data_IF_763076183533
#
_entry.id   IF_763076183533
#
_cell.length_a   1.000
_cell.length_b   1.000
_cell.length_c   1.000
_cell.angle_alpha   90.00
_cell.angle_beta   90.00
_cell.angle_gamma   90.00
#
_symmetry.space_group_name_H-M   'P 1'
#
loop_
_entity.id
_entity.type
_entity.pdbx_description
1 polymer ?
#
# COMPACT_ATOMS: atom_id res chain seq x y z
N UNK A 1 -8.42 -21.39 19.71
CA UNK A 1 -7.18 -21.02 19.41
C UNK A 1 -7.25 -20.88 20.69
N UNK A 2 -5.12 -20.27 21.11
CA UNK A 2 -4.67 -19.53 21.78
C UNK A 2 -4.54 -18.28 21.06
N UNK A 3 -4.48 -16.96 21.17
CA UNK A 3 -3.91 -15.95 20.31
C UNK A 3 -2.28 -16.08 19.89
N UNK A 4 -1.25 -16.78 20.28
CA UNK A 4 -0.36 -17.19 19.29
C UNK A 4 -0.81 -18.77 18.05
N UNK A 5 -1.84 -19.34 18.61
CA UNK A 5 -2.08 -20.15 17.30
C UNK A 5 -3.18 -19.32 16.15
N UNK A 6 -3.59 -18.69 16.63
CA UNK A 6 -4.39 -17.66 15.85
C UNK A 6 -3.86 -16.94 14.93
N UNK A 7 -2.47 -16.28 15.64
CA UNK A 7 -1.73 -15.43 15.22
C UNK A 7 -0.62 -16.44 13.47
N UNK A 8 -0.48 -17.55 13.96
CA UNK A 8 0.68 -17.95 13.63
C UNK A 8 -0.52 -19.13 12.03
N UNK A 9 -2.11 -19.07 11.91
CA UNK A 9 -2.76 -19.18 11.28
C UNK A 9 -3.05 -18.00 10.35
N UNK A 10 -3.33 -16.88 11.05
CA UNK A 10 -3.94 -15.45 9.85
C UNK A 10 -2.08 -15.38 9.13
N UNK A 11 -1.08 -15.44 9.76
CA UNK A 11 0.30 -15.55 8.77
C UNK A 11 0.20 -16.24 7.48
N UNK A 12 0.33 -17.75 8.30
CA UNK A 12 0.36 -18.86 7.32
C UNK A 12 -1.41 -18.38 6.07
N UNK A 13 -2.25 -18.03 6.49
CA UNK A 13 -3.32 -17.76 5.40
C UNK A 13 -3.32 -16.86 4.65
N UNK A 14 -2.80 -15.49 5.41
CA UNK A 14 -1.89 -14.57 4.51
C UNK A 14 -1.01 -15.00 3.33
N UNK A 15 0.33 -15.77 3.31
CA UNK A 15 0.71 -16.67 2.34
C UNK A 15 0.16 -17.26 1.21
N UNK A 16 -0.58 -17.87 1.29
CA UNK A 16 -1.67 -18.86 0.36
C UNK A 16 -2.93 -17.65 -0.06
N UNK A 17 -2.88 -16.74 0.36
CA UNK A 17 -3.14 -15.24 -0.87
C UNK A 17 -3.11 -14.64 -1.55
N UNK A 18 -1.37 -15.56 -1.94
CA UNK A 18 -0.17 -14.75 -3.17
C UNK A 18 -0.88 -15.82 -4.63
N UNK A 19 -1.48 -17.03 -4.51
CA UNK A 19 -2.34 -17.98 -5.35
C UNK A 19 -3.54 -18.43 -5.15
N UNK A 20 -3.85 -18.14 -4.25
CA UNK A 20 -5.38 -18.28 -3.86
C UNK A 20 -5.24 -19.87 -3.39
N UNK A 21 -4.42 -20.73 -3.09
CA UNK A 21 -4.69 -22.43 -3.01
C UNK A 21 -5.00 -22.85 -1.95
N UNK A 22 -6.68 -22.16 -2.11
CA UNK A 22 -7.07 -23.26 -0.83
C UNK A 22 -7.95 -24.39 -1.31
N UNK A 23 -7.42 -25.11 -0.62
CA UNK A 23 -8.62 -26.62 -0.83
C UNK A 23 -10.05 -26.91 -1.61
N UNK A 24 -10.26 -26.25 -1.37
CA UNK A 24 -11.74 -25.84 -1.79
C UNK A 24 -12.38 -25.59 -3.35
N UNK A 25 -11.67 -24.68 -3.63
CA UNK A 25 -12.55 -23.67 -4.00
C UNK A 25 -11.36 -22.81 -5.47
N UNK A 26 -9.44 -23.39 -5.33
CA UNK A 26 -8.61 -22.45 -5.65
C UNK A 26 -8.84 -22.05 -6.95
N UNK A 27 -9.27 -22.04 -8.11
CA UNK A 27 -10.25 -21.46 -9.24
C UNK A 27 -11.03 -20.30 -8.93
N UNK A 28 -12.02 -20.41 -8.28
CA UNK A 28 -12.70 -19.81 -8.34
C UNK A 28 -12.43 -18.09 -7.54
N UNK A 29 -11.36 -18.32 -6.47
CA UNK A 29 -10.57 -17.15 -5.99
C UNK A 29 -9.67 -17.03 -7.02
N UNK A 30 -9.29 -17.73 -7.32
CA UNK A 30 -8.20 -17.28 -9.07
C UNK A 30 -8.96 -16.62 -9.92
N UNK A 31 -10.36 -16.66 -10.16
CA UNK A 31 -10.83 -16.30 -11.29
C UNK A 31 -11.82 -15.12 -11.55
N UNK A 32 -12.31 -15.08 -9.57
CA UNK A 32 -12.83 -13.49 -9.34
C UNK A 32 -11.67 -12.82 -9.03
N UNK A 33 -10.91 -12.88 -8.43
CA UNK A 33 -9.91 -11.75 -8.01
C UNK A 33 -8.59 -11.47 -9.12
N UNK A 34 -8.35 -12.38 -9.53
CA UNK A 34 -7.19 -12.86 -10.99
C UNK A 34 -5.48 -12.92 -9.66
N UNK A 35 -4.58 -12.45 -10.80
CA UNK A 35 -3.12 -12.83 -10.38
C UNK A 35 -3.02 -11.28 -9.86
N UNK A 36 -2.79 -11.47 -8.33
CA UNK A 36 -1.96 -10.51 -7.63
C UNK A 36 -1.30 -9.28 -8.03
N UNK A 37 -0.41 -9.62 -9.21
CA UNK A 37 0.16 -8.52 -9.46
C UNK A 37 -0.30 -7.65 -10.77
N UNK A 38 -1.96 -7.98 -11.17
CA UNK A 38 -2.23 -7.08 -11.92
C UNK A 38 -2.63 -5.93 -11.41
N UNK A 39 -2.28 -4.85 -12.23
CA UNK A 39 -2.85 -3.34 -11.91
C UNK A 39 -3.62 -3.11 -13.08
N UNK A 40 -4.32 -3.64 -13.73
CA UNK A 40 -5.74 -3.46 -14.86
C UNK A 40 -6.19 -2.14 -14.30
N UNK A 41 -6.77 -2.08 -13.04
CA UNK A 41 -7.67 -1.44 -12.66
C UNK A 41 -7.49 -0.84 -11.56
N UNK A 42 -8.30 0.48 -11.01
CA UNK A 42 -7.91 0.73 -9.95
C UNK A 42 -7.85 0.66 -8.68
N UNK A 43 -8.61 -0.49 -8.53
CA UNK A 43 -8.64 -1.08 -6.87
C UNK A 43 -8.13 -2.11 -7.21
N UNK A 44 -7.41 -2.25 -8.14
CA UNK A 44 -5.93 -2.97 -8.04
C UNK A 44 -4.70 -2.06 -8.45
N UNK A 45 -4.42 -1.31 -8.12
CA UNK A 45 -3.27 -0.68 -7.96
C UNK A 45 -1.96 -1.07 -6.99
N UNK A 46 -2.88 -1.02 -6.02
CA UNK A 46 -1.92 -1.47 -4.85
C UNK A 46 -2.48 -2.38 -4.00
N UNK A 47 -2.28 -3.36 -4.83
CA UNK A 47 -2.46 -5.02 -4.45
C UNK A 47 -1.06 -5.54 -3.74
N UNK A 48 -0.64 -5.58 -4.02
CA UNK A 48 1.47 -4.93 -3.66
C UNK A 48 1.34 -3.60 -2.81
N UNK A 49 2.26 -4.23 -1.54
CA UNK A 49 2.49 -3.21 -1.23
C UNK A 49 3.81 -2.54 -1.45
N UNK A 50 4.04 -1.14 -2.32
CA UNK A 50 5.09 -0.45 -2.66
C UNK A 50 5.81 -0.81 -1.13
N UNK A 51 7.50 -0.82 -1.20
CA UNK A 51 8.26 -0.38 -0.05
C UNK A 51 8.93 1.16 -0.48
N UNK A 52 9.25 1.81 0.67
CA UNK A 52 10.06 2.96 0.27
C UNK A 52 11.11 2.50 1.03
N UNK A 53 12.27 3.45 0.21
CA UNK A 53 14.15 3.35 0.27
C UNK A 53 14.08 3.85 1.70
N UNK A 54 14.88 3.23 2.76
CA UNK A 54 14.76 3.54 3.88
C UNK A 54 15.89 4.83 3.67
N UNK A 55 16.64 4.96 3.12
CA UNK A 55 17.75 6.15 3.27
C UNK A 55 18.32 6.22 2.04
N UNK A 56 19.09 7.29 1.87
CA UNK A 56 19.77 7.84 0.98
C UNK A 56 20.72 7.00 -0.38
N UNK A 57 21.15 5.73 0.49
CA UNK A 57 22.30 4.46 0.25
C UNK A 57 21.35 3.04 0.15
N UNK A 58 20.32 3.42 0.44
CA UNK A 58 19.10 2.08 -0.20
C UNK A 58 19.65 1.17 -1.60
N UNK A 59 20.71 1.81 -2.68
CA UNK A 59 21.12 1.05 -3.89
C UNK A 59 22.16 0.20 -3.36
N UNK A 60 23.47 0.43 -2.51
CA UNK A 60 23.99 -0.13 -1.62
C UNK A 60 23.58 -0.96 -0.86
N UNK A 61 22.72 -0.83 0.57
CA UNK A 61 22.73 -1.59 1.92
C UNK A 61 21.58 -2.15 1.40
N UNK A 62 20.61 -2.45 0.03
CA UNK A 62 19.22 -2.50 0.12
C UNK A 62 18.28 -2.61 1.05
N UNK A 63 18.65 -1.63 2.13
CA UNK A 63 17.24 -1.62 3.01
C UNK A 63 16.05 -0.72 2.67
N UNK A 64 14.76 -0.85 3.03
CA UNK A 64 13.35 -0.57 2.60
C UNK A 64 12.70 -0.50 4.03
N UNK A 65 11.81 0.22 4.03
CA UNK A 65 10.52 -0.22 4.64
C UNK A 65 9.33 -0.07 4.12
N UNK A 66 8.35 -0.57 4.95
CA UNK A 66 6.59 -0.42 4.71
C UNK A 66 5.93 1.69 5.01
N UNK A 67 5.73 1.85 3.55
CA UNK A 67 5.00 2.98 4.00
C UNK A 67 4.25 3.61 4.83
N UNK A 68 4.38 4.76 5.64
CA UNK A 68 3.72 4.98 7.08
C UNK A 68 2.25 4.58 6.92
N UNK A 69 1.30 5.03 5.77
CA UNK A 69 0.10 4.50 5.72
C UNK A 69 -0.18 3.45 5.40
N UNK A 70 0.78 2.38 4.70
CA UNK A 70 0.93 1.37 4.00
C UNK A 70 1.44 0.11 5.24
N UNK A 71 1.69 0.10 6.28
CA UNK A 71 1.86 -1.12 7.11
C UNK A 71 0.55 -1.36 7.45
N UNK A 72 0.50 -2.83 8.15
CA UNK A 72 -0.24 -3.63 8.13
C UNK A 72 -0.61 -2.79 9.40
N UNK A 73 -2.71 -2.96 9.64
CA UNK A 73 -3.19 -3.17 10.81
C UNK A 73 -3.57 -4.27 11.26
N UNK A 74 -3.50 -4.64 12.44
CA UNK A 74 -4.01 -5.99 13.56
C UNK A 74 -4.51 -6.58 12.72
N UNK A 75 -3.90 -7.87 12.06
CA UNK A 75 -4.43 -8.67 11.71
C UNK A 75 -4.74 -8.59 10.24
N UNK A 76 -4.10 -7.55 9.46
CA UNK A 76 -4.29 -7.14 8.40
C UNK A 76 -2.85 -8.01 7.73
N UNK A 77 -2.47 -7.44 6.50
CA UNK A 77 -1.39 -8.53 5.76
C UNK A 77 -0.51 -7.45 4.58
N UNK A 78 0.56 -7.40 3.96
CA UNK A 78 1.33 -6.71 2.89
C UNK A 78 1.83 -7.72 2.18
N UNK A 79 1.51 -7.99 0.75
CA UNK A 79 1.82 -8.60 -0.18
C UNK A 79 2.87 -7.84 -0.71
N UNK A 80 4.55 -8.00 -0.20
CA UNK A 80 5.47 -6.85 -1.45
C UNK A 80 6.06 -8.50 -2.22
N UNK A 81 6.22 -7.52 -3.30
CA UNK A 81 6.81 -8.22 -4.29
C UNK A 81 8.22 -8.25 -4.53
N UNK A 82 8.99 -9.41 -4.25
CA UNK A 82 10.53 -9.12 -5.19
C UNK A 82 10.80 -9.82 -6.03
N UNK A 83 12.08 -9.26 -6.33
CA UNK A 83 12.82 -9.46 -7.90
C UNK A 83 14.19 -10.17 -7.94
N UNK A 84 14.47 -11.40 -7.65
CA UNK A 84 15.85 -11.84 -6.77
C UNK A 84 16.62 -11.16 -8.18
N UNK A 85 17.95 -10.75 -7.66
CA UNK A 85 18.87 -10.68 -8.83
C UNK A 85 19.02 -11.64 -9.65
N UNK A 86 19.65 -11.21 -11.19
CA UNK A 86 19.80 -12.11 -12.04
C UNK A 86 21.27 -13.16 -11.86
N UNK A 87 20.48 -14.57 -12.05
CA UNK A 87 21.51 -15.83 -11.69
C UNK A 87 21.69 -16.02 -9.74
N UNK A 88 21.08 -15.50 -9.12
CA UNK A 88 20.58 -15.79 -7.59
C UNK A 88 20.27 -17.04 -7.87
N UNK A 89 20.59 -18.05 -6.54
CA UNK A 89 20.08 -19.32 -6.35
C UNK A 89 19.46 -18.74 -4.68
N UNK A 90 19.46 -18.23 -4.16
CA UNK A 90 18.80 -17.75 -3.02
C UNK A 90 18.68 -16.20 -2.34
N UNK A 91 17.29 -15.64 -1.88
CA UNK A 91 17.34 -14.60 -1.41
C UNK A 91 17.36 -14.63 0.17
N UNK A 92 17.60 -14.01 0.76
CA UNK A 92 17.78 -13.59 1.74
C UNK A 92 16.95 -11.95 2.80
N UNK A 93 16.28 -12.06 3.82
CA UNK A 93 15.44 -11.14 3.88
C UNK A 93 15.70 -10.78 5.73
N UNK A 94 16.17 -9.77 6.04
CA UNK A 94 16.32 -9.67 7.06
C UNK A 94 15.34 -8.43 7.75
N UNK A 95 14.27 -8.77 8.70
CA UNK A 95 13.00 -8.20 8.70
C UNK A 95 13.53 -7.91 10.32
N UNK A 96 12.47 -6.42 10.40
CA UNK A 96 13.17 -5.52 11.53
C UNK A 96 11.67 -5.06 11.94
N UNK A 97 10.69 -5.38 12.40
CA UNK A 97 9.50 -4.89 13.37
C UNK A 97 9.82 -3.19 13.83
N UNK A 98 8.71 -2.87 13.91
CA UNK A 98 9.05 -1.58 14.68
C UNK A 98 7.61 -1.51 15.78
N UNK A 99 8.10 -1.46 17.24
CA UNK A 99 7.46 -1.58 18.39
C UNK A 99 7.31 -0.16 18.87
N UNK A 100 5.86 0.09 18.12
CA UNK A 100 5.21 1.75 18.77
C UNK A 100 5.15 1.56 20.74
N UNK A 101 5.47 2.39 21.51
CA UNK A 101 4.74 2.34 22.58
C UNK A 101 3.46 1.85 22.77
N UNK A 102 2.88 0.43 23.29
CA UNK A 102 1.56 0.45 23.38
C UNK A 102 0.85 -0.21 22.22
N UNK A 103 1.68 -0.90 21.23
CA UNK A 103 1.32 -1.16 20.05
C UNK A 103 1.13 -2.87 20.04
N UNK A 104 2.14 -3.29 21.09
CA UNK A 104 2.35 -4.86 21.19
C UNK A 104 2.89 -5.15 20.00
N UNK A 105 3.41 -4.89 19.44
CA UNK A 105 3.98 -5.34 17.87
C UNK A 105 4.39 -6.71 18.05
N UNK A 106 3.80 -7.68 16.92
CA UNK A 106 4.35 -8.93 16.91
C UNK A 106 3.90 -9.07 15.23
N UNK A 107 4.53 -9.82 14.48
CA UNK A 107 4.52 -10.19 13.36
C UNK A 107 4.61 -11.83 13.16
N UNK A 108 3.82 -12.10 11.90
CA UNK A 108 4.31 -13.50 11.01
C UNK A 108 4.55 -12.73 9.31
N UNK A 109 5.49 -13.59 9.15
CA UNK A 109 5.83 -13.56 7.84
C UNK A 109 6.30 -14.39 6.90
N UNK A 110 6.80 -14.92 5.73
CA UNK A 110 7.58 -15.06 5.45
C UNK A 110 7.62 -15.07 3.57
N UNK A 111 8.23 -15.72 3.01
CA UNK A 111 8.39 -15.60 1.67
C UNK A 111 7.59 -16.62 1.00
N UNK A 112 6.74 -16.39 -0.86
CA UNK A 112 6.29 -16.94 -1.73
C UNK A 112 6.82 -17.24 -3.15
N UNK A 113 7.44 -18.02 -2.97
CA UNK A 113 7.74 -18.41 -4.51
C UNK A 113 6.63 -18.88 -5.16
N UNK A 114 6.83 -18.17 -6.64
CA UNK A 114 5.07 -18.80 -7.83
C UNK A 114 5.55 -19.97 -8.67
N UNK A 115 4.81 -20.11 -9.49
CA UNK A 115 4.95 -20.14 -11.48
C UNK A 115 4.33 -19.35 -11.70
N UNK A 116 5.39 -19.04 -12.86
CA UNK A 116 4.58 -17.71 -13.46
C UNK A 116 3.30 -17.34 -13.80
N UNK A 117 2.86 -18.50 -13.56
CA UNK A 117 1.07 -18.61 -14.06
C UNK A 117 0.15 -18.33 -12.86
N UNK A 118 0.75 -18.45 -11.47
CA UNK A 118 0.04 -18.01 -9.97
C UNK A 118 -0.67 -19.26 -9.55
N UNK A 119 -0.24 -20.26 -9.73
CA UNK A 119 -1.20 -21.55 -9.74
C UNK A 119 -0.29 -22.34 -8.77
N UNK A 120 0.42 -22.56 -8.71
CA UNK A 120 1.29 -22.99 -7.66
C UNK A 120 2.14 -22.49 -6.99
N UNK A 121 2.88 -22.86 -6.19
CA UNK A 121 3.42 -21.81 -4.79
C UNK A 121 4.19 -22.98 -4.01
N UNK A 122 5.53 -22.30 -3.46
CA UNK A 122 6.24 -22.67 -2.46
C UNK A 122 6.22 -21.88 -1.62
N UNK A 123 6.73 -22.22 -0.64
CA UNK A 123 6.19 -21.53 0.65
C UNK A 123 7.71 -21.69 1.89
N UNK A 124 8.34 -20.53 2.37
CA UNK A 124 9.41 -20.67 3.11
C UNK A 124 8.83 -21.29 4.84
N UNK A 125 9.12 -21.51 5.96
CA UNK A 125 8.80 -21.58 6.46
C UNK A 125 8.45 -20.26 7.29
N UNK A 126 7.34 -20.07 8.13
CA UNK A 126 6.32 -18.95 8.44
C UNK A 126 7.50 -18.56 9.90
N UNK A 127 7.86 -16.92 9.74
CA UNK A 127 8.96 -16.35 10.68
C UNK A 127 7.92 -15.71 11.89
N UNK A 128 8.55 -15.72 13.02
CA UNK A 128 7.77 -14.56 14.02
C UNK A 128 8.36 -13.24 14.82
N UNK A 129 7.58 -12.72 15.38
CA UNK A 129 8.52 -11.95 15.67
C UNK A 129 9.33 -10.79 15.52
N UNK A 130 9.60 -9.37 16.23
CA UNK A 130 10.29 -8.40 15.33
C UNK A 130 11.47 -8.31 14.76
N UNK A 131 12.40 -9.88 15.01
CA UNK A 131 13.44 -9.72 14.33
C UNK A 131 14.05 -11.12 14.03
N UNK A 132 14.33 -11.24 12.82
CA UNK A 132 14.01 -12.71 12.58
C UNK A 132 14.97 -12.18 10.77
N UNK A 133 16.04 -13.55 10.38
CA UNK A 133 16.40 -13.50 9.33
C UNK A 133 16.11 -14.50 8.56
N UNK A 134 15.84 -14.82 7.11
CA UNK A 134 15.37 -15.81 6.68
C UNK A 134 16.50 -15.79 5.14
N UNK A 135 16.84 -16.97 4.62
CA UNK A 135 17.08 -16.76 3.26
C UNK A 135 16.44 -18.20 2.93
N UNK A 136 16.22 -17.98 1.68
CA UNK A 136 15.48 -18.82 0.93
C UNK A 136 16.12 -19.34 -1.24
N UNK A 137 15.57 -20.92 -0.70
CA UNK A 137 16.35 -20.25 -2.61
C UNK A 137 15.59 -20.74 -3.41
N UNK A 138 15.80 -19.67 -4.55
CA UNK A 138 14.93 -19.52 -5.17
C UNK A 138 15.31 -20.40 -6.99
N UNK A 139 14.48 -20.34 -7.60
CA UNK A 139 15.04 -20.61 -9.30
C UNK A 139 14.96 -19.80 -10.27
N UNK A 140 16.01 -19.86 -10.98
CA UNK A 140 15.44 -18.63 -11.80
C UNK A 140 14.17 -18.32 -12.80
N UNK A 141 14.24 -16.84 -12.52
CA UNK A 141 12.82 -16.56 -13.25
C UNK A 141 11.68 -16.47 -12.88
N UNK A 142 11.57 -17.38 -11.51
CA UNK A 142 10.18 -17.55 -10.73
C UNK A 142 9.73 -16.30 -9.58
N UNK A 143 8.62 -16.09 -9.92
CA UNK A 143 8.26 -14.97 -8.75
C UNK A 143 8.41 -15.15 -7.57
N UNK A 144 8.65 -14.12 -6.87
CA UNK A 144 9.21 -14.34 -5.49
C UNK A 144 8.02 -12.99 -4.53
N UNK A 145 7.56 -13.54 -3.18
CA UNK A 145 6.95 -12.47 -2.60
C UNK A 145 7.07 -12.48 -1.22
N UNK A 146 7.16 -11.09 -0.41
CA UNK A 146 7.71 -11.16 1.10
C UNK A 146 6.04 -10.76 1.47
N UNK A 147 5.54 -11.48 2.41
CA UNK A 147 4.21 -11.75 3.21
C UNK A 147 4.63 -11.08 4.44
N UNK A 148 3.88 -10.15 4.90
CA UNK A 148 4.09 -9.51 6.04
C UNK A 148 2.76 -9.30 6.93
N UNK A 149 2.04 -9.89 8.19
CA UNK A 149 0.66 -9.93 8.76
C UNK A 149 1.36 -9.64 9.99
N UNK A 150 0.64 -7.91 10.66
CA UNK A 150 0.46 -7.57 11.71
C UNK A 150 0.04 -8.50 12.69
N UNK A 151 0.61 -9.42 13.79
CA UNK A 151 -0.21 -10.14 14.89
C UNK A 151 0.42 -10.00 16.18
N UNK A 152 -0.20 -8.77 16.63
CA UNK A 152 0.39 -8.49 18.26
C UNK A 152 0.20 -9.47 18.66
N UNK A 153 1.16 -9.27 20.35
CA UNK A 153 1.40 -10.16 21.16
C UNK A 153 0.54 -10.49 22.22
N UNK A 154 -0.85 -9.07 22.34
CA UNK A 154 -1.98 -8.68 22.87
C UNK A 154 -3.48 -9.00 22.25
N UNK A 155 -4.45 -9.72 22.26
CA UNK A 155 -5.55 -9.47 21.22
C UNK A 155 -5.53 -8.09 21.53
N UNK A 156 -6.14 -7.74 20.28
CA UNK A 156 -6.58 -6.35 19.85
C UNK A 156 -8.11 -6.57 19.26
N UNK A 157 -9.17 -5.87 19.66
CA UNK A 157 -10.33 -6.23 19.19
C UNK A 157 -10.86 -5.81 18.10
N UNK A 158 -11.42 -6.28 17.08
CA UNK A 158 -12.19 -5.55 15.77
C UNK A 158 -13.53 -5.24 16.47
N UNK A 159 -13.07 -3.90 15.63
CA UNK A 159 -15.30 -3.40 16.21
C UNK A 159 -15.14 -2.70 15.14
N UNK A 160 -16.50 -2.70 14.64
CA UNK A 160 -17.32 -2.12 13.30
C UNK A 160 -17.09 -0.37 13.97
N UNK A 161 -16.82 0.08 12.67
CA UNK A 161 -16.36 2.02 12.43
C UNK A 161 -16.06 2.25 13.58
N UNK A 162 -14.45 1.84 13.76
CA UNK A 162 -13.25 2.28 14.45
C UNK A 162 -12.79 3.51 13.86
N UNK A 163 -12.41 4.44 14.58
CA UNK A 163 -11.87 5.84 14.00
C UNK A 163 -10.90 5.12 13.79
N UNK A 164 -10.20 5.14 12.17
CA UNK A 164 -8.99 4.91 11.77
C UNK A 164 -7.66 5.42 12.64
N UNK A 165 -7.83 6.82 13.05
CA UNK A 165 -6.51 7.01 14.10
C UNK A 165 -6.47 6.21 15.02
N UNK A 166 -7.26 6.05 15.99
CA UNK A 166 -7.54 4.99 17.27
C UNK A 166 -6.76 3.54 16.26
N UNK A 167 -6.60 3.51 15.47
CA UNK A 167 -6.15 1.80 14.90
C UNK A 167 -4.62 2.02 14.85
N UNK A 168 -3.72 0.97 15.55
CA UNK A 168 -2.47 0.78 15.47
C UNK A 168 -2.38 0.32 14.16
N UNK A 169 -0.98 0.75 13.56
CA UNK A 169 -0.67 0.06 12.35
C UNK A 169 0.62 -0.42 12.80
N UNK A 170 1.34 -1.04 11.83
CA UNK A 170 2.44 -1.78 12.38
C UNK A 170 3.92 -1.52 11.35
N UNK A 171 4.29 -0.80 11.25
CA UNK A 171 5.80 -0.55 10.40
C UNK A 171 6.63 -1.30 10.40
N UNK A 172 7.53 -1.77 9.36
CA UNK A 172 8.63 -2.62 9.32
C UNK A 172 9.84 -2.21 8.58
N UNK A 173 11.16 -2.80 8.58
CA UNK A 173 11.76 -2.61 7.70
C UNK A 173 12.68 -4.06 7.42
N UNK A 174 13.35 -3.85 6.08
CA UNK A 174 13.84 -4.95 5.75
C UNK A 174 15.14 -4.53 5.25
N UNK A 175 16.28 -5.51 5.17
CA UNK A 175 17.28 -5.61 4.19
C UNK A 175 17.29 -6.73 3.21
N UNK A 176 17.66 -6.81 2.22
CA UNK A 176 17.45 -7.36 1.18
C UNK A 176 18.97 -7.78 0.34
N UNK A 177 19.09 -9.36 0.68
CA UNK A 177 20.32 -10.19 0.00
C UNK A 177 19.98 -10.28 -1.45
N UNK A 178 20.30 -10.53 -2.90
CA UNK A 178 20.35 -10.92 -3.81
C UNK A 178 18.86 -10.40 -4.65
N UNK A 179 17.97 -9.78 -3.55
CA UNK A 179 16.87 -9.43 -4.44
C UNK A 179 16.53 -8.32 -3.98
N UNK A 180 15.27 -7.74 -5.04
CA UNK A 180 15.24 -5.96 -4.63
C UNK A 180 13.67 -6.09 -4.45
N UNK A 181 12.63 -5.11 -3.63
CA UNK A 181 11.55 -5.05 -3.67
C UNK A 181 10.78 -3.61 -5.08
N UNK A 182 9.70 -4.69 -5.50
CA UNK A 182 9.26 -4.01 -6.82
C UNK A 182 9.49 -2.15 -6.38
N UNK A 183 9.25 -0.98 -7.65
CA UNK A 183 9.70 0.11 -7.53
C UNK A 183 11.56 0.40 -7.80
N UNK A 184 12.14 -0.65 -7.23
CA UNK A 184 13.82 -0.83 -7.44
C UNK A 184 14.07 -2.21 -8.08
N UNK A 185 14.79 -1.96 -8.87
CA UNK A 185 15.94 -2.99 -9.17
C UNK A 185 17.62 -2.31 -9.97
N UNK A 186 18.27 -3.33 -9.84
CA UNK A 186 19.62 -2.75 -10.44
C UNK A 186 20.40 -1.36 -10.15
N UNK A 187 20.28 -1.28 -8.64
CA UNK A 187 20.58 -0.15 -7.96
C UNK A 187 19.61 1.26 -8.41
N UNK A 188 18.86 1.12 -9.95
CA UNK A 188 17.81 1.94 -9.74
C UNK A 188 16.58 1.93 -9.35
N UNK A 189 15.88 3.23 -9.51
CA UNK A 189 14.20 3.07 -9.10
C UNK A 189 13.74 3.02 -10.87
N UNK A 190 12.54 2.04 -10.90
CA UNK A 190 12.10 1.68 -11.98
C UNK A 190 11.33 2.72 -12.73
N UNK A 191 11.39 2.52 -13.63
CA UNK A 191 10.87 3.85 -14.83
C UNK A 191 9.65 4.22 -14.38
N UNK A 192 8.81 5.44 -14.93
CA UNK A 192 7.93 5.48 -14.67
C UNK A 192 6.29 4.76 -15.49
N UNK A 193 5.73 5.25 -15.16
CA UNK A 193 4.34 4.23 -16.44
C UNK A 193 4.83 4.89 -17.49
N UNK A 194 4.04 4.14 -18.77
CA UNK A 194 3.68 5.12 -19.91
C UNK A 194 3.08 6.45 -19.96
N UNK A 195 3.19 7.30 -20.59
CA UNK A 195 2.63 8.71 -20.82
C UNK A 195 3.39 9.02 -19.46
N UNK A 196 4.17 9.01 -18.21
CA UNK A 196 4.48 9.90 -17.20
C UNK A 196 6.41 9.65 -17.38
N UNK A 197 6.25 10.99 -16.73
CA UNK A 197 8.65 10.58 -16.42
C UNK A 197 8.13 11.44 -15.31
N UNK A 198 9.46 11.00 -14.48
CA UNK A 198 9.63 11.51 -13.11
C UNK A 198 9.78 13.46 -13.03
N UNK A 199 9.02 13.48 -12.07
CA UNK A 199 8.52 15.11 -12.17
C UNK A 199 9.51 15.90 -11.33
N UNK A 200 10.16 17.11 -11.69
CA UNK A 200 11.14 18.38 -10.98
C UNK A 200 10.99 18.67 -9.79
N UNK A 201 9.65 18.84 -9.43
CA UNK A 201 9.21 18.84 -8.23
C UNK A 201 8.56 17.49 -7.03
N UNK A 202 9.55 16.77 -6.85
CA UNK A 202 9.32 15.80 -5.69
C UNK A 202 9.84 14.59 -5.91
N UNK A 203 10.31 14.21 -7.56
CA UNK A 203 10.24 13.05 -8.18
C UNK A 203 9.70 12.05 -8.66
N UNK A 204 8.62 11.87 -8.24
CA UNK A 204 7.05 10.93 -8.32
C UNK A 204 6.95 11.32 -10.10
N UNK A 205 5.99 10.14 -10.31
CA UNK A 205 6.00 10.26 -12.13
C UNK A 205 4.61 10.70 -11.92
N UNK A 206 4.39 11.35 -13.53
CA UNK A 206 3.30 12.78 -13.76
C UNK A 206 3.81 12.66 -15.38
N UNK A 207 2.25 13.05 -16.24
CA UNK A 207 2.43 13.73 -17.57
C UNK A 207 3.37 14.80 -17.76
N UNK A 208 4.07 15.51 -18.85
CA UNK A 208 5.15 16.14 -19.02
C UNK A 208 4.37 17.48 -18.72
N UNK A 209 3.14 17.77 -19.49
CA UNK A 209 2.30 18.73 -18.67
C UNK A 209 2.10 19.89 -17.73
N UNK A 210 2.37 18.02 -16.63
CA UNK A 210 2.17 18.67 -14.84
C UNK A 210 2.75 19.91 -14.84
N UNK A 211 2.61 21.47 -14.11
CA UNK A 211 3.07 21.94 -13.92
C UNK A 211 4.01 22.00 -12.96
N UNK A 212 5.39 22.93 -12.98
CA UNK A 212 6.55 22.95 -12.26
C UNK A 212 6.25 23.39 -10.55
N UNK A 213 4.61 23.99 -10.12
CA UNK A 213 4.23 24.63 -8.86
C UNK A 213 3.29 23.55 -8.31
N UNK A 214 3.16 22.63 -8.69
CA UNK A 214 2.51 20.91 -8.47
C UNK A 214 3.65 20.26 -7.79
N UNK A 215 3.62 19.36 -6.71
CA UNK A 215 4.24 18.94 -5.54
C UNK A 215 4.09 17.34 -6.28
N UNK A 216 5.10 16.59 -6.48
CA UNK A 216 4.93 15.09 -7.09
C UNK A 216 5.54 14.07 -6.18
N UNK A 217 5.61 13.76 -5.13
CA UNK A 217 6.17 13.08 -4.19
C UNK A 217 7.13 12.07 -4.61
N UNK A 218 8.30 11.60 -4.18
CA UNK A 218 9.05 10.36 -5.05
C UNK A 218 8.03 9.08 -5.44
N UNK A 219 7.50 8.36 -4.54
CA UNK A 219 6.34 7.63 -4.90
C UNK A 219 5.15 7.52 -5.55
N UNK A 220 4.74 8.98 -5.53
CA UNK A 220 3.41 9.21 -5.64
C UNK A 220 3.41 9.22 -7.41
N UNK A 221 2.24 9.28 -7.90
CA UNK A 221 1.73 9.02 -9.62
C UNK A 221 0.70 9.83 -10.02
N UNK A 222 0.89 10.31 -11.16
CA UNK A 222 0.04 11.09 -12.06
C UNK A 222 -0.49 10.43 -13.25
N UNK A 223 -1.56 9.58 -13.60
CA UNK A 223 -1.31 8.99 -14.72
C UNK A 223 -1.92 9.70 -15.93
N UNK A 224 -2.15 9.27 -17.03
CA UNK A 224 -2.39 10.00 -17.90
C UNK A 224 -4.05 10.26 -18.12
N UNK A 225 -5.10 9.72 -17.31
CA UNK A 225 -6.26 10.33 -16.74
C UNK A 225 -6.40 10.92 -16.38
N UNK A 226 -5.27 11.33 -15.53
CA UNK A 226 -5.37 12.31 -14.01
C UNK A 226 -4.73 13.62 -14.39
N UNK A 227 -4.85 14.59 -13.48
CA UNK A 227 -4.53 16.39 -14.00
C UNK A 227 -4.18 16.38 -12.25
N UNK A 228 -3.37 17.40 -12.51
CA UNK A 228 -3.25 18.49 -11.14
C UNK A 228 -2.22 20.20 -11.28
N UNK A 229 -2.84 20.59 -10.90
CA UNK A 229 -2.95 22.04 -11.36
C UNK A 229 -2.58 22.86 -9.84
N UNK A 230 -2.23 24.26 -10.09
CA UNK A 230 -1.91 25.43 -8.84
C UNK A 230 -1.31 24.83 -8.14
N UNK A 231 -0.91 24.76 -6.84
CA UNK A 231 -0.24 24.48 -5.57
C UNK A 231 -0.20 22.95 -5.29
N UNK A 232 -1.37 21.79 -6.17
CA UNK A 232 -1.61 20.64 -5.41
C UNK A 232 -0.30 19.74 -5.20
N UNK A 233 -0.46 18.90 -4.26
CA UNK A 233 0.49 17.88 -3.86
C UNK A 233 0.09 16.81 -3.42
N UNK A 234 0.51 15.97 -4.49
CA UNK A 234 0.52 14.48 -4.36
C UNK A 234 1.54 13.73 -3.71
N UNK A 235 1.12 13.14 -2.56
CA UNK A 235 2.24 12.55 -1.26
C UNK A 235 2.30 10.96 -1.47
N UNK A 236 3.52 10.53 -0.35
CA UNK A 236 3.38 9.22 -0.30
C UNK A 236 3.37 8.38 -1.35
N UNK A 237 2.30 7.34 -1.29
CA UNK A 237 2.30 6.45 -2.45
C UNK A 237 0.89 6.57 -3.46
N UNK A 238 0.48 7.66 -3.39
CA UNK A 238 -1.14 8.40 -3.81
C UNK A 238 -0.81 8.28 -5.10
N UNK A 239 -1.55 7.38 -5.50
CA UNK A 239 -2.50 7.43 -7.21
C UNK A 239 -3.57 8.49 -7.84
N UNK A 240 -3.21 9.46 -9.20
CA UNK A 240 -4.13 9.96 -9.36
C UNK A 240 -4.50 9.40 -10.60
N UNK A 241 -5.76 8.33 -10.70
CA UNK A 241 -6.07 7.45 -11.47
C UNK A 241 -6.90 8.11 -12.83
N UNK A 242 -7.81 9.55 -12.07
CA UNK A 242 -8.54 9.60 -13.03
C UNK A 242 -8.95 11.27 -12.53
N UNK A 243 -9.31 12.10 -13.03
CA UNK A 243 -10.51 13.19 -12.63
C UNK A 243 -9.10 14.49 -12.28
N UNK A 244 -8.83 15.29 -11.19
CA UNK A 244 -8.07 16.42 -10.92
C UNK A 244 -8.01 16.69 -9.53
N UNK A 245 -6.75 17.32 -9.76
CA UNK A 245 -6.30 18.13 -8.32
C UNK A 245 -5.76 19.64 -8.29
N UNK A 246 -6.72 20.36 -8.20
CA UNK A 246 -6.67 21.83 -8.04
C UNK A 246 -6.37 22.59 -6.44
N UNK A 247 -5.09 23.15 -6.27
CA UNK A 247 -5.03 22.82 -4.93
C UNK A 247 -4.51 21.67 -4.40
N UNK A 248 -5.13 21.81 -2.57
CA UNK A 248 -5.38 20.52 -2.05
C UNK A 248 -4.07 19.52 -1.76
N UNK A 249 -4.43 18.30 -1.35
CA UNK A 249 -3.06 17.24 -1.16
C UNK A 249 -3.75 16.01 -1.06
N UNK A 250 -3.31 15.13 -1.55
CA UNK A 250 -2.97 13.40 -2.02
C UNK A 250 -2.59 12.81 -1.51
N UNK A 251 -2.48 11.94 -0.89
CA UNK A 251 -1.35 11.52 0.13
C UNK A 251 -1.86 10.04 0.46
N UNK A 252 -0.97 9.57 1.56
CA UNK A 252 -0.82 8.03 2.42
C UNK A 252 -1.62 7.01 0.97
N UNK A 253 -1.94 5.93 1.01
CA UNK A 253 -2.64 5.16 0.05
C UNK A 253 -3.31 5.57 -1.07
N UNK A 254 -3.84 6.65 -1.22
CA UNK A 254 -5.28 6.69 -1.71
C UNK A 254 -5.13 6.78 -3.24
N UNK A 255 -6.14 6.13 -3.94
CA UNK A 255 -6.42 6.07 -5.40
C UNK A 255 -7.40 6.90 -5.32
N UNK A 256 -7.40 7.93 -5.97
CA UNK A 256 -8.77 8.84 -7.33
C UNK A 256 -8.91 8.69 -8.29
N UNK A 257 -10.29 8.16 -8.46
CA UNK A 257 -10.50 8.10 -10.22
C UNK A 257 -10.81 6.58 -10.14
N UNK A 258 -10.84 6.68 -11.02
CA UNK A 258 -11.45 4.84 -11.47
C UNK A 258 -10.86 4.94 -12.74
N UNK A 259 -10.17 3.72 -13.21
CA UNK A 259 -9.53 3.61 -14.85
C UNK A 259 -9.71 1.72 -14.38
N UNK A 260 -9.89 1.18 -15.60
CA UNK A 260 -10.05 0.04 -16.75
C UNK A 260 -11.24 -0.75 -15.42
N UNK A 261 -12.06 0.01 -15.14
CA UNK A 261 -13.73 -0.66 -14.64
C UNK A 261 -14.49 -0.55 -16.34
N UNK A 262 -15.02 -2.05 -16.21
CA UNK A 262 -16.24 -2.32 -17.21
C UNK A 262 -16.96 -1.68 -17.02
N UNK A 263 -17.97 -1.09 -15.92
CA UNK A 263 -19.05 0.26 -15.82
C UNK A 263 -19.14 0.82 -15.78
N UNK A 264 -17.78 1.66 -15.89
CA UNK A 264 -17.24 3.14 -16.33
C UNK A 264 -16.09 3.50 -15.33
N UNK A 265 -15.43 4.44 -15.66
CA UNK A 265 -14.17 5.30 -15.04
C UNK A 265 -14.18 6.79 -14.64
N UNK A 266 -14.87 6.53 -13.65
CA UNK A 266 -15.29 7.68 -13.03
C UNK A 266 -14.33 8.63 -12.58
N UNK A 267 -14.56 10.27 -12.71
CA UNK A 267 -13.49 11.16 -12.15
C UNK A 267 -13.55 11.46 -10.69
N UNK A 268 -12.53 11.82 -9.74
CA UNK A 268 -12.47 12.13 -8.64
C UNK A 268 -11.97 13.36 -8.35
N UNK A 269 -13.01 14.59 -7.81
CA UNK A 269 -11.77 16.05 -8.04
C UNK A 269 -11.61 16.09 -6.60
N UNK A 270 -10.46 16.77 -6.18
CA UNK A 270 -10.02 17.39 -5.12
C UNK A 270 -9.31 18.91 -5.57
N UNK A 271 -9.96 19.64 -4.80
CA UNK A 271 -9.58 20.98 -4.70
C UNK A 271 -9.71 22.42 -3.58
N UNK A 272 -9.31 23.33 -3.48
CA UNK A 272 -9.03 24.14 -2.69
C UNK A 272 -8.08 23.62 -1.32
N UNK A 273 -8.25 23.50 -0.40
CA UNK A 273 -7.07 23.10 0.82
C UNK A 273 -7.36 21.85 1.25
N UNK A 274 -8.29 20.69 0.38
CA UNK A 274 -8.48 19.37 1.04
C UNK A 274 -7.74 18.65 0.87
N UNK A 275 -7.48 17.85 1.80
CA UNK A 275 -6.87 16.88 2.26
C UNK A 275 -7.63 15.40 1.77
N UNK A 276 -6.38 14.39 0.90
CA UNK A 276 -7.46 13.11 0.92
C UNK A 276 -5.95 12.10 1.21
N UNK A 277 -6.13 11.15 2.24
CA UNK A 277 -5.01 10.45 3.13
C UNK A 277 -5.81 8.99 2.92
N UNK A 278 -6.56 8.52 2.14
CA UNK A 278 -7.26 6.94 2.35
C UNK A 278 -6.34 5.86 2.23
N UNK A 279 -7.05 4.44 2.69
CA UNK A 279 -6.20 3.45 2.68
C UNK A 279 -7.16 2.28 2.08
N UNK A 280 -8.32 2.36 1.46
CA UNK A 280 -9.49 1.53 0.66
C UNK A 280 -9.71 1.69 -0.64
N UNK A 281 -10.46 1.52 -1.08
CA UNK A 281 -11.10 1.21 -2.58
C UNK A 281 -10.81 3.00 -3.00
N UNK A 282 -10.39 2.91 -4.44
CA UNK A 282 -10.73 4.24 -5.23
C UNK A 282 -11.34 5.15 -4.97
N UNK A 283 -11.39 6.52 -4.56
CA UNK A 283 -12.37 7.40 -4.43
C UNK A 283 -12.86 7.86 -5.35
N UNK A 284 -14.66 7.83 -5.87
CA UNK A 284 -14.76 8.16 -7.11
C UNK A 284 -15.38 6.50 -7.52
N UNK A 285 -14.96 5.32 -7.19
CA UNK A 285 -15.27 4.16 -7.12
C UNK A 285 -16.74 3.33 -6.98
N UNK A 286 -17.60 3.93 -6.53
CA UNK A 286 -18.95 3.63 -6.67
C UNK A 286 -19.73 5.07 -7.29
N UNK A 287 -19.69 5.98 -7.73
CA UNK A 287 -20.47 7.21 -8.48
C UNK A 287 -19.79 7.78 -9.56
N UNK A 288 -20.54 8.60 -9.92
CA UNK A 288 -19.69 9.22 -10.95
C UNK A 288 -19.88 11.08 -9.98
N UNK A 289 -19.31 12.00 -10.47
CA UNK A 289 -19.51 13.52 -10.29
C UNK A 289 -19.14 13.12 -8.90
N UNK A 290 -17.78 12.94 -8.12
CA UNK A 290 -18.04 13.00 -6.80
C UNK A 290 -16.79 13.84 -6.44
N UNK A 291 -16.42 14.30 -5.05
CA UNK A 291 -15.20 15.75 -4.96
C UNK A 291 -15.19 15.84 -3.50
N UNK A 292 -14.09 16.00 -3.42
CA UNK A 292 -13.44 16.91 -2.07
C UNK A 292 -12.81 18.11 -2.19
N UNK A 293 -13.64 19.00 -1.12
CA UNK A 293 -13.07 20.24 -1.28
C UNK A 293 -13.07 21.65 -0.31
N UNK A 294 -12.31 22.51 -0.02
CA UNK A 294 -12.58 22.99 0.67
C UNK A 294 -11.16 23.01 2.00
N UNK A 295 -11.92 22.87 2.83
CA UNK A 295 -10.40 22.26 4.20
C UNK A 295 -11.29 20.97 4.06
N UNK A 296 -11.99 20.21 3.90
CA UNK A 296 -12.17 18.70 4.10
C UNK A 296 -11.09 17.98 4.42
N UNK A 297 -10.88 17.08 5.44
CA UNK A 297 -9.14 16.04 5.75
C UNK A 297 -10.52 14.88 5.68
N UNK A 298 -9.98 14.48 4.78
CA UNK A 298 -10.30 12.21 4.60
C UNK A 298 -9.56 11.48 4.90
N UNK A 299 -9.39 10.57 5.88
CA UNK A 299 -7.80 10.44 6.58
C UNK A 299 -7.77 8.65 6.87
N UNK A 300 -8.06 7.54 6.44
CA UNK A 300 -7.54 6.01 6.49
C UNK A 300 -8.76 5.69 6.60
N UNK A 301 -8.95 4.60 5.83
CA UNK A 301 -9.85 3.70 5.33
C UNK A 301 -11.19 4.40 4.80
N UNK A 302 -11.47 4.76 3.87
CA UNK A 302 -12.74 5.73 3.37
C UNK A 302 -12.96 5.00 2.38
N UNK A 303 -14.48 4.79 2.27
CA UNK A 303 -15.10 3.94 0.66
C UNK A 303 -16.37 5.16 0.83
N UNK A 304 -16.24 6.50 0.12
CA UNK A 304 -17.13 7.71 0.33
C UNK A 304 -18.19 7.62 -1.25
N UNK A 305 -19.25 6.47 -1.16
CA UNK A 305 -20.49 6.63 -1.82
C UNK A 305 -21.38 7.79 -2.08
N UNK A 306 -22.08 7.63 -2.88
CA UNK A 306 -23.20 8.52 -2.92
C UNK A 306 -24.73 8.51 -3.28
N UNK A 307 -25.45 8.98 -4.40
CA UNK A 307 -25.30 9.87 -5.17
C UNK A 307 -25.02 11.25 -5.46
N UNK A 308 -23.95 11.26 -5.81
CA UNK A 308 -23.16 12.62 -5.65
C UNK A 308 -22.70 13.83 -4.24
N UNK A 309 -22.27 12.76 -3.56
CA UNK A 309 -22.06 12.71 -2.34
C UNK A 309 -20.21 14.26 -2.65
N UNK A 310 -20.64 15.42 -2.12
CA UNK A 310 -19.57 16.42 -1.95
C UNK A 310 -19.38 17.05 -0.63
N UNK A 311 -18.28 17.06 -0.40
CA UNK A 311 -17.99 17.59 0.98
C UNK A 311 -16.80 18.69 0.94
N UNK A 312 -16.99 19.58 1.75
CA UNK A 312 -15.93 20.75 1.77
C UNK A 312 -15.35 21.13 3.33
N UNK A 313 -15.83 20.70 4.16
CA UNK A 313 -14.64 20.74 5.30
C UNK A 313 -15.14 19.25 6.26
N UNK A 314 -14.43 19.67 7.09
CA UNK A 314 -14.17 18.97 8.18
C UNK A 314 -12.77 17.70 8.33
N UNK A 315 -13.36 16.92 9.70
CA UNK A 315 -12.50 15.65 9.86
C UNK A 315 -13.15 14.26 9.50
N UNK A 316 -12.96 13.55 9.12
CA UNK A 316 -13.16 12.43 8.86
C UNK A 316 -12.81 11.07 7.97
N UNK A 317 -12.64 10.03 8.98
CA UNK A 317 -11.74 8.83 9.08
C UNK A 317 -12.65 7.93 9.62
N UNK A 318 -12.45 6.50 8.48
CA UNK A 318 -12.92 4.88 8.84
C UNK A 318 -13.82 5.12 7.43
N UNK A 319 -15.31 4.44 8.27
CA UNK A 319 -16.50 4.68 6.89
C UNK A 319 -16.90 5.84 6.53
N UNK A 320 -16.85 6.37 5.54
CA UNK A 320 -17.27 7.96 5.38
C UNK A 320 -18.50 7.73 4.24
N UNK A 321 -19.53 8.75 5.09
CA UNK A 321 -20.77 8.55 3.89
C UNK A 321 -21.34 10.27 3.93
N UNK A 322 -22.70 10.38 3.50
CA UNK A 322 -23.53 11.59 3.35
C UNK A 322 -23.38 12.02 5.37
N UNK A 323 -23.82 10.48 6.24
CA UNK A 323 -23.53 11.53 7.76
C UNK A 323 -23.30 11.38 8.31
N UNK A 324 -21.60 10.39 7.81
CA UNK A 324 -20.36 10.73 8.78
C UNK A 324 -20.14 12.01 9.07
N UNK A 325 -19.98 12.58 10.13
CA UNK A 325 -19.70 13.78 10.79
C UNK A 325 -18.78 14.03 12.20
N UNK A 326 -17.81 12.94 12.38
CA UNK A 326 -16.86 12.16 12.77
C UNK A 326 -15.33 11.66 12.22
N UNK A 327 -14.52 12.54 12.61
CA UNK A 327 -13.02 11.79 12.39
C UNK A 327 -12.31 12.52 13.63
N UNK A 328 -11.20 12.36 13.99
CA UNK A 328 -9.78 12.74 15.19
C UNK A 328 -9.24 13.23 13.67
N UNK A 329 -8.30 14.27 14.55
CA UNK A 329 -7.27 14.94 14.00
C UNK A 329 -6.21 14.24 14.45
N UNK A 330 -6.28 13.77 15.85
CA UNK A 330 -5.21 13.32 16.20
C UNK A 330 -5.08 11.53 16.53
N UNK A 331 -3.81 11.62 15.18
CA UNK A 331 -3.42 9.84 15.33
C UNK A 331 -2.42 9.36 16.49
N UNK A 332 -2.97 8.29 16.60
CA UNK A 332 -2.19 7.57 17.59
C UNK A 332 -0.78 6.86 17.65
N UNK A 333 -0.57 6.39 15.91
CA UNK A 333 0.60 6.40 15.28
C UNK A 333 1.14 7.68 15.22
N UNK A 334 2.92 7.52 15.41
CA UNK A 334 3.74 7.99 15.23
C UNK A 334 4.52 8.34 13.61
N UNK A 335 4.61 9.28 12.65
CA UNK A 335 5.32 8.75 11.47
C UNK A 335 6.87 9.70 12.01
N UNK A 336 7.64 8.43 12.90
CA UNK A 336 8.87 8.86 13.09
C UNK A 336 9.80 8.02 11.71
N UNK A 337 10.98 8.47 12.00
CA UNK A 337 11.98 8.53 10.89
C UNK A 337 12.69 7.45 11.43
N UNK A 338 12.38 5.78 10.74
CA UNK A 338 12.58 4.87 10.88
C UNK A 338 14.21 4.72 10.14
N UNK A 339 14.88 3.77 11.80
CA UNK A 339 16.31 3.86 11.31
C UNK A 339 16.26 2.31 11.94
N UNK A 340 17.73 1.93 10.81
CA UNK A 340 17.76 0.44 10.98
C UNK A 340 17.93 -0.05 12.28
N UNK A 341 18.27 -1.41 13.01
CA UNK A 341 18.95 -1.81 14.17
C UNK A 341 19.44 -2.87 13.58
N UNK A 342 20.73 -2.89 13.81
CA UNK A 342 21.99 -3.62 13.49
C UNK A 342 21.45 -4.94 13.85
#
# INVERSE_FOLDING_TARGET
WTLPQLNDFIGDWAMHNVVWDYKATPDTFRNTYGNITLTDRAERLHRLMPLEALDSNWATNRRFASPFYGAPQRFGYNVVRLYPTNGSTTVTVKFRGVNQSGSDADFRWGLVATNTQFTSARYSGLQKGLDADLTFKVNAGEPLFLVVSATPSVFKTVVWDQAYETVWRYPYMIELANAWPQGFQNGQRDACPSGTLRHANGGGCAPTSTAASVYVGPYATILPGGSATGNARIEDQAIVANGSVTGGTVGGLSVIGVTGSPWGNNSFSVSGSAQVRTTFYPLGFFEANQGASGSLNLHGDVEYRGTGLNLSSGNRSGFVDATSNVGSATDINTKTTLTWRP
#
